data_IF_933544948017
#
_entry.id   IF_933544948017
#
_cell.length_a   1.000
_cell.length_b   1.000
_cell.length_c   1.000
_cell.angle_alpha   90.00
_cell.angle_beta   90.00
_cell.angle_gamma   90.00
#
_symmetry.space_group_name_H-M   'P 1'
#
loop_
_entity.id
_entity.type
_entity.pdbx_description
1 polymer ?
#
# COMPACT_ATOMS: atom_id res chain seq x y z
N UNK A 1 12.08 13.57 4.32
CA UNK A 1 11.10 12.99 2.88
C UNK A 1 11.66 10.89 3.42
N UNK A 2 10.44 10.64 3.22
CA UNK A 2 10.41 9.26 3.29
C UNK A 2 10.70 8.11 1.90
N UNK A 3 11.48 7.35 1.93
CA UNK A 3 11.67 6.45 0.43
C UNK A 3 10.69 5.23 0.70
N UNK A 4 9.84 4.80 -0.56
CA UNK A 4 9.03 3.99 -0.40
C UNK A 4 8.91 3.29 -1.76
N UNK A 5 8.94 2.05 -1.80
CA UNK A 5 8.63 1.37 -3.00
C UNK A 5 7.43 0.64 -3.16
N UNK A 6 7.04 0.32 -4.31
CA UNK A 6 5.62 -1.13 -4.76
C UNK A 6 6.26 -2.07 -3.86
N UNK A 7 5.29 -2.84 -3.38
CA UNK A 7 5.39 -4.15 -2.77
C UNK A 7 5.44 -5.12 -3.95
N UNK A 8 6.29 -6.08 -3.52
CA UNK A 8 7.23 -7.17 -4.62
C UNK A 8 7.41 -8.24 -3.50
N UNK A 9 7.55 -9.22 -4.13
CA UNK A 9 8.34 -10.48 -3.43
C UNK A 9 9.64 -10.64 -3.62
N UNK A 10 10.36 -9.73 -4.46
CA UNK A 10 11.16 -9.57 -4.84
C UNK A 10 12.12 -8.51 -3.75
N UNK A 11 11.15 -7.27 -3.44
CA UNK A 11 11.80 -6.30 -2.92
C UNK A 11 11.38 -6.62 -1.42
N UNK A 12 10.49 -7.48 -0.87
CA UNK A 12 10.85 -7.95 0.39
C UNK A 12 11.96 -9.07 0.34
N UNK A 13 12.48 -9.73 -0.74
CA UNK A 13 13.42 -10.30 -0.53
C UNK A 13 14.66 -9.58 -0.06
N UNK A 14 15.06 -8.53 -1.04
CA UNK A 14 16.41 -7.22 -1.01
C UNK A 14 16.37 -7.02 0.36
N UNK A 15 15.06 -6.51 1.38
CA UNK A 15 15.00 -5.85 3.01
C UNK A 15 15.33 -6.83 3.46
N UNK A 16 15.09 -8.55 3.21
CA UNK A 16 15.32 -9.31 4.10
C UNK A 16 16.60 -9.91 4.27
N UNK A 17 17.29 -9.56 3.32
CA UNK A 17 18.70 -9.67 3.25
C UNK A 17 19.53 -8.74 3.66
N UNK A 18 18.75 -7.53 3.76
CA UNK A 18 19.54 -6.13 4.03
C UNK A 18 20.49 -5.58 3.04
N UNK A 19 19.97 -5.97 1.71
CA UNK A 19 20.59 -5.25 0.55
C UNK A 19 20.14 -3.54 0.13
N UNK A 20 19.32 -3.67 0.63
CA UNK A 20 18.26 -2.53 0.23
C UNK A 20 17.52 -1.88 1.40
N UNK A 21 17.55 -0.58 1.76
CA UNK A 21 16.67 -0.03 2.80
C UNK A 21 15.45 0.88 2.70
N UNK A 22 14.42 0.70 2.55
CA UNK A 22 13.30 1.88 2.60
C UNK A 22 12.68 2.30 3.88
N UNK A 23 11.99 3.12 3.73
CA UNK A 23 10.98 3.11 5.19
C UNK A 23 9.67 2.68 5.22
N UNK A 24 9.44 2.55 4.16
CA UNK A 24 8.16 1.90 3.80
C UNK A 24 7.75 0.90 2.29
N UNK A 25 6.39 0.33 2.23
CA UNK A 25 6.04 -0.08 1.27
C UNK A 25 4.91 0.31 0.69
N UNK A 26 4.46 0.77 -0.75
CA UNK A 26 3.35 0.72 -1.13
C UNK A 26 2.38 -0.25 -1.29
N UNK A 27 1.32 0.13 -1.40
CA UNK A 27 -0.03 -1.22 -1.64
C UNK A 27 -0.87 -0.74 -2.50
N UNK A 28 -1.49 -1.43 -3.28
CA UNK A 28 -3.22 -1.09 -3.55
C UNK A 28 -4.21 -1.58 -3.02
N UNK A 29 -5.34 -0.71 -2.57
CA UNK A 29 -6.23 -0.77 -1.99
C UNK A 29 -7.47 -1.78 -2.60
N UNK A 30 -6.95 -2.75 -3.58
CA UNK A 30 -7.63 -4.20 -3.62
C UNK A 30 -7.43 -5.44 -3.36
N UNK A 31 -6.15 -5.52 -2.51
CA UNK A 31 -5.84 -6.65 -1.93
C UNK A 31 -5.52 -6.69 -0.74
N UNK A 32 -5.71 -7.13 0.57
CA UNK A 32 -5.92 -6.85 1.84
C UNK A 32 -4.18 -7.94 2.26
N UNK A 33 -4.53 -9.04 1.28
CA UNK A 33 -3.37 -10.54 1.55
C UNK A 33 -1.74 -9.49 1.26
N UNK A 34 -1.79 -8.85 -0.02
CA UNK A 34 -0.75 -7.97 0.04
C UNK A 34 -0.47 -7.14 0.67
N UNK A 35 -1.46 -6.53 1.56
CA UNK A 35 -0.98 -5.27 2.30
C UNK A 35 -0.70 -5.77 3.72
N UNK A 36 -1.62 -7.00 4.12
CA UNK A 36 -0.85 -7.51 5.44
C UNK A 36 0.72 -8.56 4.96
N UNK A 37 1.07 -8.86 3.40
CA UNK A 37 2.02 -9.12 3.45
C UNK A 37 3.49 -8.06 3.49
N UNK A 38 3.13 -7.04 3.39
CA UNK A 38 4.33 -5.77 2.91
C UNK A 38 4.14 -5.33 4.52
N UNK A 39 3.51 -5.32 5.21
CA UNK A 39 3.11 -5.30 6.66
C UNK A 39 4.22 -6.16 7.71
N UNK A 40 4.07 -7.54 7.52
CA UNK A 40 5.01 -8.28 7.74
C UNK A 40 6.29 -7.47 8.04
N UNK A 41 6.55 -6.97 7.34
CA UNK A 41 8.14 -6.91 6.69
C UNK A 41 8.43 -5.24 6.65
N UNK A 42 7.76 -4.30 6.81
CA UNK A 42 7.64 -3.09 7.17
C UNK A 42 6.53 -2.15 6.97
N UNK A 43 6.13 -1.48 7.47
CA UNK A 43 5.14 -0.27 7.36
C UNK A 43 4.90 -0.10 5.76
N UNK A 44 2.95 -0.05 5.67
CA UNK A 44 2.44 -0.16 4.53
C UNK A 44 1.96 1.08 4.33
N UNK A 45 1.95 1.75 3.15
CA UNK A 45 1.16 2.77 2.16
C UNK A 45 0.32 2.57 1.64
N UNK A 46 -1.34 2.42 1.69
CA UNK A 46 -2.22 2.31 1.34
C UNK A 46 -2.76 2.98 0.58
N UNK A 47 -2.57 2.88 -1.02
CA UNK A 47 -2.91 4.53 -1.51
C UNK A 47 -3.99 3.98 -2.62
N UNK A 48 -5.30 4.76 -2.77
CA UNK A 48 -6.38 4.58 -3.82
C UNK A 48 -6.07 5.57 -4.76
N UNK A 49 -6.79 4.33 -6.05
CA UNK A 49 -6.82 5.83 -6.79
C UNK A 49 -7.96 6.72 -6.86
N UNK A 50 -7.79 7.82 -6.85
CA UNK A 50 -8.95 8.93 -6.87
C UNK A 50 -8.76 9.96 -7.87
N UNK A 51 -9.44 10.21 -8.34
CA UNK A 51 -9.33 11.20 -9.70
C UNK A 51 -9.97 12.47 -9.61
N UNK A 52 -9.05 13.27 -9.51
CA UNK A 52 -10.09 14.78 -9.04
C UNK A 52 -10.18 15.10 -10.22
N UNK A 53 -12.27 15.53 -10.81
CA UNK A 53 -12.56 16.19 -11.87
C UNK A 53 -12.90 15.12 -12.61
N UNK A 54 -13.29 13.32 -12.24
CA UNK A 54 -13.58 12.40 -13.34
C UNK A 54 -15.40 11.98 -13.67
N UNK A 55 -15.17 13.07 -12.45
CA UNK A 55 -17.12 12.78 -12.34
C UNK A 55 -17.67 11.32 -11.73
N UNK A 56 -16.56 10.74 -11.23
CA UNK A 56 -16.64 9.21 -10.90
C UNK A 56 -16.96 9.35 -8.93
N UNK A 57 -17.28 10.41 -8.57
CA UNK A 57 -17.10 10.12 -7.32
C UNK A 57 -18.11 9.20 -6.42
N UNK A 58 -19.14 8.68 -7.46
CA UNK A 58 -20.44 7.65 -7.01
C UNK A 58 -19.66 6.42 -7.50
N UNK A 59 -18.54 6.09 -7.68
CA UNK A 59 -18.43 4.92 -8.43
C UNK A 59 -17.33 4.94 -6.68
N UNK A 60 -16.82 5.89 -6.16
CA UNK A 60 -15.66 5.37 -5.04
C UNK A 60 -16.55 3.87 -4.50
N UNK A 61 -15.77 3.30 -3.75
CA UNK A 61 -16.19 2.14 -2.97
C UNK A 61 -15.34 3.22 -1.42
N UNK A 62 -15.89 4.10 -0.82
CA UNK A 62 -15.39 4.70 0.26
C UNK A 62 -15.48 3.72 1.84
N UNK A 63 -16.59 2.78 1.32
CA UNK A 63 -16.35 1.45 2.79
C UNK A 63 -15.41 0.85 2.86
N UNK A 64 -14.63 0.43 1.82
CA UNK A 64 -13.20 -0.46 1.74
C UNK A 64 -12.19 0.97 1.79
N UNK A 65 -11.99 2.13 1.55
CA UNK A 65 -11.11 3.44 2.00
C UNK A 65 -11.30 3.41 3.63
N UNK A 66 -12.41 3.20 4.08
CA UNK A 66 -12.38 3.51 5.30
C UNK A 66 -12.17 2.23 6.13
N UNK A 67 -12.78 1.24 5.57
CA UNK A 67 -11.99 0.14 6.29
C UNK A 67 -10.95 0.02 6.46
N UNK A 68 -9.74 0.34 5.27
CA UNK A 68 -8.73 0.46 5.16
C UNK A 68 -7.96 1.55 6.09
N UNK A 69 -8.26 2.35 6.17
CA UNK A 69 -8.45 3.55 6.99
C UNK A 69 -7.80 3.09 8.43
N UNK A 70 -8.78 2.25 9.05
CA UNK A 70 -8.82 2.36 10.44
C UNK A 70 -7.97 0.92 10.28
N UNK A 71 -7.40 0.40 9.62
CA UNK A 71 -6.89 -0.88 9.84
C UNK A 71 -5.15 -0.93 9.79
N UNK A 72 -4.53 0.17 8.64
CA UNK A 72 -3.22 0.69 8.49
C UNK A 72 -3.42 2.23 9.39
#
# INVERSE_FOLDING_TARGET
>A
MKFAVNFSKEAEKLIKNNDVQIDMFKCPNFSKELIIQAESSKPCYVHSGLYAGSGQIHTVNWDVIDGLRRHT
#
